data_IF_528505377071
#
_entry.id   IF_528505377071
#
_cell.length_a   1.000
_cell.length_b   1.000
_cell.length_c   1.000
_cell.angle_alpha   90.00
_cell.angle_beta   90.00
_cell.angle_gamma   90.00
#
_symmetry.space_group_name_H-M   'P 1'
#
loop_
_entity.id
_entity.type
_entity.pdbx_description
1 polymer ?
#
# COMPACT_ATOMS: atom_id res chain seq x y z
N UNK A 1 12.24 9.50 4.44
CA UNK A 1 11.45 8.90 2.85
C UNK A 1 11.73 8.67 1.96
N UNK A 2 11.99 7.79 0.64
CA UNK A 2 12.67 8.14 -0.34
C UNK A 2 11.73 8.62 -1.37
N UNK A 3 12.12 9.16 -2.50
CA UNK A 3 11.43 9.56 -3.78
C UNK A 3 11.13 8.47 -4.48
N UNK A 4 9.76 8.32 -4.78
CA UNK A 4 8.67 7.12 -5.90
C UNK A 4 9.59 6.72 -6.76
N UNK A 5 10.25 7.41 -7.46
CA UNK A 5 10.81 7.18 -8.85
C UNK A 5 11.72 5.98 -8.04
N UNK A 6 12.66 5.92 -7.06
CA UNK A 6 13.88 5.50 -6.53
C UNK A 6 13.27 4.11 -6.23
N UNK A 7 11.96 4.39 -5.50
CA UNK A 7 11.16 2.81 -5.40
C UNK A 7 10.71 1.94 -6.24
N UNK A 8 10.43 3.00 -7.40
CA UNK A 8 9.65 2.73 -8.30
C UNK A 8 10.45 1.32 -9.55
N UNK A 9 12.04 2.02 -9.36
CA UNK A 9 13.54 2.20 -10.21
C UNK A 9 13.82 0.37 -8.90
N UNK A 10 13.62 0.43 -8.31
CA UNK A 10 14.32 -1.21 -7.30
C UNK A 10 13.14 -2.32 -7.33
N UNK A 11 12.34 -1.68 -7.94
CA UNK A 11 11.30 -2.66 -8.48
C UNK A 11 11.31 -3.28 -9.81
N UNK A 12 12.08 -2.82 -10.66
CA UNK A 12 12.48 -2.73 -11.92
C UNK A 12 11.51 -2.05 -12.76
N UNK A 13 10.54 -1.00 -12.59
CA UNK A 13 9.28 -0.71 -13.40
C UNK A 13 10.21 -0.06 -14.10
N UNK A 14 9.57 0.15 -15.46
CA UNK A 14 9.89 1.12 -16.47
C UNK A 14 9.65 2.40 -15.86
N UNK A 15 10.16 3.42 -16.08
CA UNK A 15 10.10 4.95 -15.95
C UNK A 15 9.01 5.39 -16.22
N UNK A 16 8.32 5.18 -18.16
CA UNK A 16 7.41 5.83 -18.21
C UNK A 16 6.29 4.93 -17.98
N UNK A 17 6.20 4.02 -17.07
CA UNK A 17 4.81 3.27 -16.30
C UNK A 17 4.15 3.83 -15.05
N UNK A 18 5.31 4.74 -14.96
CA UNK A 18 4.76 5.30 -13.14
C UNK A 18 4.59 6.63 -13.59
N UNK A 19 3.45 7.02 -12.96
CA UNK A 19 2.68 8.40 -13.17
C UNK A 19 2.68 9.24 -11.67
N UNK A 20 3.44 9.81 -11.60
CA UNK A 20 3.96 10.43 -9.71
C UNK A 20 2.97 11.24 -9.30
N UNK A 21 2.22 11.03 -8.21
CA UNK A 21 1.05 12.00 -7.74
C UNK A 21 1.91 13.08 -6.28
N UNK A 22 2.38 13.71 -6.88
CA UNK A 22 3.86 14.44 -5.79
C UNK A 22 5.12 13.30 -5.73
N UNK A 23 5.73 13.75 -4.64
CA UNK A 23 7.00 12.98 -4.83
C UNK A 23 7.14 11.62 -3.98
N UNK A 24 5.91 11.30 -3.55
CA UNK A 24 6.05 9.97 -2.54
C UNK A 24 5.54 8.84 -2.54
N UNK A 25 4.00 9.05 -4.01
CA UNK A 25 3.29 7.59 -4.55
C UNK A 25 2.99 8.23 -5.62
N UNK A 26 2.63 7.05 -6.58
CA UNK A 26 2.31 6.85 -7.97
C UNK A 26 1.26 6.10 -8.64
N UNK A 27 0.89 6.05 -9.37
CA UNK A 27 -0.10 5.34 -10.15
C UNK A 27 1.05 4.65 -11.18
N UNK A 28 1.19 3.26 -11.10
CA UNK A 28 1.05 2.85 -12.55
C UNK A 28 0.85 2.14 -13.24
N UNK A 29 1.08 2.22 -14.84
CA UNK A 29 0.12 1.76 -15.87
C UNK A 29 -0.04 0.51 -15.71
N UNK A 30 -1.47 0.33 -16.14
CA UNK A 30 -1.79 -1.13 -16.33
C UNK A 30 -1.17 -1.97 -17.77
N UNK A 31 0.00 -1.26 -18.30
CA UNK A 31 0.91 -1.53 -19.78
C UNK A 31 1.94 -2.16 -19.12
N UNK A 32 2.56 -1.60 -17.97
CA UNK A 32 3.73 -2.17 -17.09
C UNK A 32 3.21 -3.60 -16.64
N UNK A 33 2.20 -4.13 -16.90
CA UNK A 33 1.49 -5.42 -16.35
C UNK A 33 2.16 -6.64 -17.61
N UNK A 34 3.25 -7.13 -17.60
CA UNK A 34 4.27 -7.86 -18.46
C UNK A 34 3.28 -9.40 -18.26
N UNK A 35 2.71 -9.62 -19.78
CA UNK A 35 2.22 -11.27 -19.85
C UNK A 35 3.11 -12.14 -19.77
N UNK A 36 2.70 -12.87 -18.95
CA UNK A 36 3.97 -14.03 -18.59
C UNK A 36 4.91 -13.94 -17.45
N UNK A 37 6.16 -14.60 -17.41
CA UNK A 37 7.15 -14.85 -16.22
C UNK A 37 7.45 -15.04 -14.71
N UNK A 38 8.08 -15.33 -14.03
CA UNK A 38 8.07 -16.00 -13.51
C UNK A 38 7.09 -15.37 -11.92
N UNK A 39 6.06 -16.50 -11.54
CA UNK A 39 5.05 -16.05 -10.63
C UNK A 39 5.94 -15.54 -9.12
N UNK A 40 5.62 -14.66 -8.28
CA UNK A 40 6.68 -14.74 -6.87
C UNK A 40 5.64 -16.01 -5.82
N UNK A 41 6.09 -15.61 -4.34
CA UNK A 41 5.23 -16.68 -3.35
C UNK A 41 4.32 -15.75 -3.35
N UNK A 42 3.06 -15.67 -2.88
CA UNK A 42 1.97 -15.02 -2.43
C UNK A 42 1.45 -15.70 -1.01
N UNK A 43 1.75 -14.55 -0.52
CA UNK A 43 1.64 -15.11 1.27
C UNK A 43 0.13 -14.11 1.65
N UNK A 44 -0.28 -15.12 2.74
CA UNK A 44 -1.83 -14.21 2.41
C UNK A 44 -1.56 -13.89 4.34
N UNK A 45 -1.78 -13.08 4.95
CA UNK A 45 -1.52 -12.53 6.28
C UNK A 45 -3.33 -12.41 6.16
N UNK A 46 -3.91 -13.46 7.78
CA UNK A 46 -5.11 -13.25 7.94
C UNK A 46 -5.18 -12.96 9.82
N UNK A 47 -6.45 -12.50 10.16
CA UNK A 47 -6.39 -12.67 11.68
C UNK A 47 -7.64 -13.29 12.31
N UNK A 48 -7.66 -13.84 13.04
CA UNK A 48 -8.71 -14.01 14.01
C UNK A 48 -10.08 -13.26 14.09
N UNK A 49 -11.18 -13.38 14.53
CA UNK A 49 -12.43 -12.89 14.33
C UNK A 49 -12.35 -11.58 15.40
N UNK A 50 -12.61 -10.07 14.99
CA UNK A 50 -11.55 -9.46 15.55
C UNK A 50 -12.54 -9.12 16.52
N UNK A 51 -11.34 -8.15 17.55
CA UNK A 51 -12.03 -7.67 18.84
C UNK A 51 -11.85 -6.38 19.15
N UNK A 52 -12.41 -5.38 20.40
CA UNK A 52 -11.97 -4.30 20.63
C UNK A 52 -10.28 -3.60 21.07
N UNK A 53 -10.00 -5.15 21.40
CA UNK A 53 -8.21 -4.75 21.32
C UNK A 53 -7.28 -4.77 20.54
N UNK A 54 -8.12 -4.98 19.57
CA UNK A 54 -7.52 -4.86 18.04
C UNK A 54 -6.18 -6.14 17.57
N UNK A 55 -6.01 -6.71 16.73
CA UNK A 55 -5.12 -7.85 16.23
C UNK A 55 -4.17 -7.41 15.21
N UNK A 56 -3.80 -6.18 14.80
CA UNK A 56 -2.63 -5.39 14.11
C UNK A 56 -2.22 -6.29 12.65
N UNK A 57 -3.20 -7.30 12.25
CA UNK A 57 -3.31 -7.31 10.92
C UNK A 57 -2.22 -6.32 10.11
N UNK A 58 -2.85 -5.33 9.63
CA UNK A 58 -1.66 -4.13 8.64
C UNK A 58 -0.36 -4.18 9.56
N UNK A 59 -0.11 -3.82 10.77
CA UNK A 59 1.10 -3.65 11.40
C UNK A 59 1.75 -5.03 10.83
N UNK A 60 1.16 -6.07 11.20
CA UNK A 60 2.14 -7.37 11.09
C UNK A 60 2.39 -7.75 9.40
N UNK A 61 1.59 -7.52 8.41
CA UNK A 61 1.58 -7.37 7.23
C UNK A 61 3.03 -6.25 6.43
N UNK A 62 2.84 -5.08 7.10
CA UNK A 62 3.86 -4.39 6.83
C UNK A 62 5.20 -4.69 7.64
N UNK A 63 5.47 -5.22 8.65
CA UNK A 63 6.28 -5.94 9.41
C UNK A 63 6.88 -7.23 8.52
N UNK A 64 6.16 -7.94 8.19
CA UNK A 64 7.13 -9.04 7.81
C UNK A 64 7.27 -8.57 6.50
N UNK A 65 7.36 -7.64 5.87
CA UNK A 65 7.07 -7.29 4.13
C UNK A 65 8.62 -6.45 4.33
N UNK A 66 9.04 -5.28 5.74
CA UNK A 66 9.63 -5.05 5.96
C UNK A 66 11.42 -6.28 6.26
N UNK A 67 10.67 -6.88 7.07
CA UNK A 67 12.19 -8.10 8.16
C UNK A 67 12.34 -8.54 6.57
N UNK A 68 11.56 -9.21 5.61
CA UNK A 68 11.41 -10.15 4.31
C UNK A 68 12.98 -9.28 3.26
N UNK A 69 12.56 -8.24 3.28
CA UNK A 69 13.51 -7.53 2.85
C UNK A 69 14.99 -6.98 3.39
N UNK A 70 14.83 -6.85 4.58
CA UNK A 70 15.97 -6.73 5.74
C UNK A 70 17.22 -8.60 5.57
N UNK A 71 16.50 -9.48 4.99
CA UNK A 71 16.78 -10.66 5.00
C UNK A 71 17.11 -10.89 3.45
N UNK A 72 16.91 -9.93 2.66
CA UNK A 72 17.39 -9.64 0.68
C UNK A 72 16.67 -10.55 0.17
N UNK A 73 15.06 -10.45 0.46
CA UNK A 73 14.42 -11.04 -0.70
C UNK A 73 13.74 -9.76 -1.00
N UNK A 74 13.44 -9.75 -2.27
CA UNK A 74 12.22 -9.12 -3.36
C UNK A 74 11.10 -9.82 -2.40
N UNK A 75 10.49 -8.30 -1.98
CA UNK A 75 9.24 -8.77 -1.41
C UNK A 75 8.57 -7.40 -1.57
N UNK A 76 6.41 -7.39 -1.67
CA UNK A 76 5.66 -5.73 -1.88
C UNK A 76 4.51 -6.40 -1.16
N UNK A 77 4.56 -5.71 -0.52
CA UNK A 77 3.27 -6.00 0.88
C UNK A 77 1.88 -4.90 -0.49
N UNK A 78 0.61 -5.72 -0.46
CA UNK A 78 0.03 -5.51 -1.11
C UNK A 78 -1.73 -5.26 -0.30
N UNK A 79 -2.25 -3.60 0.17
CA UNK A 79 -3.04 -3.44 1.22
C UNK A 79 -4.27 -2.58 0.47
N UNK A 80 -5.24 -2.41 1.10
CA UNK A 80 -6.41 -1.59 0.87
C UNK A 80 -6.25 -0.34 1.33
N UNK A 81 -6.84 0.39 0.26
CA UNK A 81 -7.15 1.69 1.03
C UNK A 81 -8.29 2.03 1.92
N UNK A 82 -7.76 2.68 3.22
CA UNK A 82 -8.79 2.81 3.79
C UNK A 82 -10.03 3.75 3.78
N UNK A 83 -10.93 3.95 3.96
CA UNK A 83 -12.08 4.44 3.66
C UNK A 83 -11.81 5.68 4.25
N UNK A 84 -12.32 7.32 3.86
CA UNK A 84 -12.31 8.52 4.53
C UNK A 84 -12.95 9.03 5.41
N UNK A 85 -14.29 8.28 5.32
CA UNK A 85 -15.02 8.44 5.96
C UNK A 85 -14.84 7.99 7.80
N UNK A 86 -14.59 6.97 7.89
CA UNK A 86 -14.09 6.36 9.31
C UNK A 86 -12.71 7.58 10.01
N UNK A 87 -12.24 7.96 9.40
CA UNK A 87 -10.82 8.81 9.86
C UNK A 87 -11.29 10.07 10.41
N UNK A 88 -12.44 10.58 10.11
CA UNK A 88 -13.38 11.84 10.71
C UNK A 88 -14.22 11.11 12.06
N UNK A 89 -13.96 10.28 12.38
CA UNK A 89 -14.69 9.64 14.01
C UNK A 89 -13.58 8.62 14.89
N UNK A 90 -13.68 7.43 14.39
CA UNK A 90 -12.91 6.80 15.13
C UNK A 90 -11.66 6.03 14.32
N UNK A 91 -10.53 6.86 14.16
CA UNK A 91 -9.09 6.69 13.86
C UNK A 91 -8.59 5.09 13.81
N UNK A 92 -8.95 4.59 12.38
CA UNK A 92 -8.30 3.35 11.83
C UNK A 92 -7.13 2.80 11.94
N UNK A 93 -6.71 1.83 12.27
CA UNK A 93 -4.76 1.69 11.67
C UNK A 93 -4.67 1.20 10.39
N UNK A 94 -5.09 1.94 9.34
CA UNK A 94 -5.55 1.48 8.04
C UNK A 94 -4.10 1.21 7.16
N UNK A 95 -2.84 2.14 7.84
CA UNK A 95 -1.38 2.20 7.33
C UNK A 95 -0.75 1.56 7.81
N UNK A 96 -1.27 0.70 9.34
CA UNK A 96 -0.15 -0.24 10.03
C UNK A 96 -0.22 0.50 11.63
N UNK A 97 1.02 0.78 12.35
CA UNK A 97 1.67 1.22 13.61
C UNK A 97 2.70 0.86 14.48
N UNK A 98 2.73 1.81 15.04
CA UNK A 98 4.74 1.69 15.57
C UNK A 98 5.72 2.80 14.73
N UNK A 99 6.24 1.09 14.09
CA UNK A 99 7.61 1.29 13.51
C UNK A 99 7.20 0.52 11.90
N UNK A 100 5.51 -0.22 12.28
CA UNK A 100 5.80 -0.80 11.28
C UNK A 100 4.65 0.03 10.34
N UNK A 101 4.72 1.00 9.48
CA UNK A 101 3.49 1.64 9.10
C UNK A 101 4.21 2.00 7.63
N UNK A 102 3.24 2.06 6.63
CA UNK A 102 3.38 2.72 4.76
C UNK A 102 3.22 4.48 5.87
N UNK A 103 4.08 5.20 4.20
CA UNK A 103 4.54 6.48 4.30
C UNK A 103 3.72 6.76 2.85
N UNK A 104 3.83 8.18 2.71
CA UNK A 104 3.12 9.03 3.80
C UNK A 104 1.81 8.94 4.40
N UNK A 105 1.55 8.41 5.56
CA UNK A 105 -0.05 8.04 5.93
C UNK A 105 -0.91 8.77 6.27
N UNK A 106 -0.71 10.02 6.02
CA UNK A 106 -1.45 11.32 5.88
C UNK A 106 -2.16 11.42 4.88
N UNK A 107 -1.45 11.57 3.46
CA UNK A 107 -2.00 11.07 2.12
C UNK A 107 -3.05 9.80 1.94
N UNK A 108 -2.34 8.74 2.32
CA UNK A 108 -2.91 7.37 2.07
C UNK A 108 -4.28 7.74 2.74
N UNK A 109 -4.24 7.89 4.09
CA UNK A 109 -5.46 8.25 4.70
C UNK A 109 -6.59 9.45 4.30
N UNK A 110 -6.43 10.72 3.62
CA UNK A 110 -7.54 11.47 3.48
C UNK A 110 -7.73 10.82 1.52
N UNK A 111 -7.13 11.57 1.02
CA UNK A 111 -7.39 11.92 -0.48
C UNK A 111 -6.86 10.81 -1.43
N UNK A 112 -5.73 10.53 -0.88
CA UNK A 112 -5.00 9.73 -1.38
C UNK A 112 -4.58 9.88 -2.97
N UNK A 113 -4.98 8.80 -3.47
CA UNK A 113 -4.60 9.13 -5.60
C UNK A 113 -6.17 9.01 -6.04
N UNK A 114 -6.83 9.64 -5.51
CA UNK A 114 -8.54 10.40 -5.69
C UNK A 114 -9.20 9.11 -6.20
N UNK A 115 -8.95 7.59 -6.15
CA UNK A 115 -9.45 6.69 -5.99
C UNK A 115 -11.08 6.37 -5.60
N UNK A 116 -11.40 6.76 -3.99
CA UNK A 116 -12.33 6.76 -3.17
C UNK A 116 -13.37 7.55 -4.57
N UNK A 117 -12.80 8.75 -4.77
CA UNK A 117 -13.52 9.67 -5.51
C UNK A 117 -13.97 9.47 -6.98
N UNK A 118 -13.67 9.06 -7.31
CA UNK A 118 -13.59 7.96 -8.99
C UNK A 118 -14.54 6.83 -8.43
N UNK A 119 -14.87 6.72 -7.92
CA UNK A 119 -16.19 5.00 -7.40
C UNK A 119 -16.86 5.78 -7.32
N UNK A 120 -17.05 6.62 -6.41
CA UNK A 120 -18.01 7.62 -6.00
C UNK A 120 -18.82 8.39 -7.02
N UNK A 121 -18.16 8.68 -8.01
CA UNK A 121 -18.49 9.72 -8.86
C UNK A 121 -19.37 8.65 -10.47
N UNK A 122 -18.45 7.71 -10.27
CA UNK A 122 -19.41 6.30 -10.86
C UNK A 122 -20.72 6.14 -10.72
N UNK A 123 -20.79 5.96 -9.47
CA UNK A 123 -21.71 5.55 -8.69
C UNK A 123 -22.92 6.14 -8.89
N UNK A 124 -22.71 7.14 -8.75
CA UNK A 124 -24.20 8.42 -8.48
C UNK A 124 -24.33 9.11 -10.38
#
# INVERSE_FOLDING_TARGET
>A
MRPITEVAEELGLDRESVIPYGHFKAKIELSAIKKGGRRGKMVVVTGITPTPAGEGKTTTTVGLTQSLGRLGKKVVATLREPSLGPIFGIKGGGTGGGKSLIQPEDEVNIHFTGDAHAVASAHN
#
